data_IF_829689209580
#
_entry.id   IF_829689209580
#
_cell.length_a   1.000
_cell.length_b   1.000
_cell.length_c   1.000
_cell.angle_alpha   90.00
_cell.angle_beta   90.00
_cell.angle_gamma   90.00
#
_symmetry.space_group_name_H-M   'P 1'
#
loop_
_entity.id
_entity.type
_entity.pdbx_description
1 polymer ?
#
# COMPACT_ATOMS: atom_id res chain seq x y z
N UNK A 1 20.73 9.09 -34.63
CA UNK A 1 19.12 9.00 -34.02
C UNK A 1 19.03 9.18 -33.09
N UNK A 2 18.63 10.31 -31.90
CA UNK A 2 18.46 10.39 -30.98
C UNK A 2 17.15 9.76 -30.38
N UNK A 3 17.38 8.31 -29.69
CA UNK A 3 15.79 8.15 -29.27
C UNK A 3 15.35 8.92 -27.84
N UNK A 4 14.41 9.84 -27.73
CA UNK A 4 13.37 9.88 -27.14
C UNK A 4 12.76 9.54 -26.32
N UNK A 5 12.96 9.15 -24.83
CA UNK A 5 12.24 8.06 -24.58
C UNK A 5 11.27 8.90 -23.44
N UNK A 6 10.20 9.44 -24.19
CA UNK A 6 9.03 10.11 -23.54
C UNK A 6 8.29 8.98 -22.03
N UNK A 7 9.06 8.89 -21.10
CA UNK A 7 8.27 8.47 -20.31
C UNK A 7 6.75 9.67 -20.08
N UNK A 8 6.13 8.95 -20.69
CA UNK A 8 4.46 9.77 -20.52
C UNK A 8 4.30 9.51 -18.25
N UNK A 9 4.77 10.68 -17.76
CA UNK A 9 4.69 10.81 -16.23
C UNK A 9 3.15 10.43 -16.51
N UNK A 10 2.94 9.01 -16.14
CA UNK A 10 1.51 8.96 -15.58
C UNK A 10 1.28 9.57 -13.89
N UNK A 11 0.57 10.27 -13.68
CA UNK A 11 0.55 10.71 -12.86
C UNK A 11 1.14 9.79 -11.22
N UNK A 12 1.81 9.57 -10.67
CA UNK A 12 2.07 9.10 -9.63
C UNK A 12 1.01 9.12 -8.46
N UNK A 13 0.25 10.06 -8.56
CA UNK A 13 -1.25 10.24 -7.77
C UNK A 13 -2.31 9.55 -7.88
N UNK A 14 -2.33 8.23 -8.83
CA UNK A 14 -2.97 7.32 -8.35
C UNK A 14 -3.47 7.07 -7.00
N UNK A 15 -4.65 7.00 -6.39
CA UNK A 15 -5.19 6.22 -4.88
C UNK A 15 -5.19 4.90 -5.61
N UNK A 16 -4.43 3.57 -4.56
CA UNK A 16 -5.08 2.73 -4.59
C UNK A 16 -5.73 2.34 -3.21
N UNK A 17 -6.82 0.91 -3.65
CA UNK A 17 -7.53 0.55 -2.62
C UNK A 17 -6.85 -0.99 -2.27
N UNK A 18 -6.45 -1.05 -1.17
CA UNK A 18 -5.93 -2.97 -0.86
C UNK A 18 -6.73 -3.47 0.74
N UNK A 19 -7.40 -4.31 -0.59
CA UNK A 19 -8.22 -5.16 1.06
C UNK A 19 -7.50 -6.03 1.14
N UNK A 20 -7.32 -6.62 2.42
CA UNK A 20 -6.67 -7.45 3.12
C UNK A 20 -4.98 -6.71 3.24
N UNK A 21 -4.83 -5.25 2.99
CA UNK A 21 -3.43 -4.89 3.15
C UNK A 21 -2.87 -5.05 4.53
N UNK A 22 -3.41 -5.62 5.56
CA UNK A 22 -2.28 -5.82 7.45
C UNK A 22 -2.59 -7.63 7.04
N UNK A 23 -2.87 -8.31 6.03
CA UNK A 23 -2.20 -9.41 6.34
C UNK A 23 -1.04 -10.03 5.46
N UNK A 24 -0.64 -11.09 6.00
CA UNK A 24 1.33 -11.24 5.39
C UNK A 24 1.17 -10.81 3.90
N UNK A 25 0.66 -11.07 2.92
CA UNK A 25 1.02 -10.91 1.32
C UNK A 25 0.46 -9.49 1.33
N UNK A 26 -0.40 -8.47 1.88
CA UNK A 26 -0.70 -7.95 1.59
C UNK A 26 -0.22 -6.40 2.20
N UNK A 27 0.31 -6.67 3.37
CA UNK A 27 1.73 -5.74 3.96
C UNK A 27 2.90 -5.36 3.05
N UNK A 28 3.28 -6.22 2.61
CA UNK A 28 4.52 -6.24 1.61
C UNK A 28 3.45 -5.71 0.25
N UNK A 29 2.64 -5.77 -0.40
CA UNK A 29 2.13 -5.12 -1.37
C UNK A 29 2.12 -3.64 -1.17
N UNK A 30 1.44 -3.49 -0.12
CA UNK A 30 1.43 -2.08 0.79
C UNK A 30 2.72 -1.32 0.94
N UNK A 31 3.52 -1.52 1.51
CA UNK A 31 5.27 -1.45 1.56
C UNK A 31 5.49 -1.18 0.05
N UNK A 32 5.32 -1.87 -0.94
CA UNK A 32 5.99 -1.53 -2.38
C UNK A 32 5.28 -0.77 -2.94
N UNK A 33 3.92 -0.19 -2.83
CA UNK A 33 2.92 0.29 -3.26
C UNK A 33 3.15 2.03 -3.22
N UNK A 34 4.01 2.29 -1.45
CA UNK A 34 4.29 3.23 -0.71
C UNK A 34 5.66 3.82 -1.18
N UNK A 35 6.60 2.98 -1.12
CA UNK A 35 7.78 3.32 -2.12
C UNK A 35 7.86 3.09 -3.28
N UNK A 36 6.66 3.35 -4.22
CA UNK A 36 6.24 3.17 -5.60
C UNK A 36 5.63 4.78 -5.44
N UNK A 37 5.43 5.62 -4.83
CA UNK A 37 5.06 6.94 -4.56
C UNK A 37 3.24 6.60 -4.39
N UNK A 38 2.91 5.87 -4.69
CA UNK A 38 1.44 5.64 -4.98
C UNK A 38 0.59 6.45 -3.33
N UNK A 39 -0.64 6.74 -3.36
CA UNK A 39 -1.26 6.69 -2.03
C UNK A 39 -1.95 5.51 -2.23
N UNK A 40 -1.96 4.93 -0.96
CA UNK A 40 -2.45 3.61 -0.21
C UNK A 40 -3.54 3.81 0.49
N UNK A 41 -5.02 3.33 0.54
CA UNK A 41 -5.86 2.90 1.44
C UNK A 41 -5.80 1.56 1.58
N UNK A 42 -5.59 1.03 3.04
CA UNK A 42 -5.93 -0.56 3.60
C UNK A 42 -7.12 -0.54 4.04
N UNK A 43 -7.34 -1.48 3.45
CA UNK A 43 -9.13 -2.04 3.73
C UNK A 43 -8.88 -3.31 4.66
N UNK A 44 -8.79 -3.70 6.05
CA UNK A 44 -9.06 -5.17 6.36
C UNK A 44 -9.40 -5.02 7.27
N UNK A 45 -10.06 -6.41 7.53
CA UNK A 45 -10.98 -6.82 8.51
C UNK A 45 -10.06 -8.32 9.54
N UNK A 46 -10.50 -7.20 11.16
CA UNK A 46 -9.02 -7.53 11.99
C UNK A 46 -10.38 -8.31 12.63
N UNK A 47 -10.79 -9.91 12.31
CA UNK A 47 -11.75 -10.50 12.69
C UNK A 47 -10.58 -11.48 13.60
N UNK A 48 -11.11 -12.00 14.39
CA UNK A 48 -10.14 -12.93 15.42
C UNK A 48 -9.77 -14.33 14.76
N UNK A 49 -10.06 -14.51 13.06
CA UNK A 49 -9.68 -15.79 12.42
C UNK A 49 -7.88 -15.68 12.58
N UNK A 50 -7.55 -14.23 12.31
CA UNK A 50 -6.08 -14.04 12.30
C UNK A 50 -5.65 -13.56 13.46
N UNK A 51 -4.47 -13.61 14.13
CA UNK A 51 -3.85 -13.02 15.20
C UNK A 51 -3.98 -11.16 14.86
N UNK A 52 -4.80 -10.59 15.26
CA UNK A 52 -4.91 -8.96 15.19
C UNK A 52 -3.98 -8.21 15.63
N UNK A 53 -2.86 -8.51 16.73
CA UNK A 53 -1.85 -8.01 16.68
C UNK A 53 -0.90 -8.16 15.78
N UNK A 54 -0.64 -9.15 15.08
CA UNK A 54 0.36 -9.23 13.91
C UNK A 54 0.03 -8.56 12.68
N UNK A 55 -1.22 -8.62 12.58
CA UNK A 55 -1.84 -7.09 11.32
C UNK A 55 -1.94 -6.37 11.48
N UNK A 56 -1.90 -5.93 12.90
CA UNK A 56 -1.17 -4.15 13.56
C UNK A 56 -0.15 -4.15 13.34
N UNK A 57 0.53 -5.09 13.79
CA UNK A 57 2.10 -4.81 13.35
C UNK A 57 2.72 -4.88 12.29
N UNK A 58 1.79 -5.19 11.18
CA UNK A 58 2.64 -5.21 9.61
C UNK A 58 2.04 -3.97 9.32
N UNK A 59 1.13 -3.56 9.46
CA UNK A 59 0.90 -1.82 9.37
C UNK A 59 1.11 -1.02 10.01
N UNK A 60 1.87 -1.08 10.97
CA UNK A 60 2.10 0.28 12.16
C UNK A 60 2.89 1.10 11.35
N UNK A 61 4.19 0.82 10.45
CA UNK A 61 5.13 1.77 10.24
C UNK A 61 4.74 1.86 8.97
N UNK A 62 3.39 2.31 8.18
CA UNK A 62 2.68 2.60 7.42
C UNK A 62 1.55 3.66 7.50
N UNK A 63 1.10 3.64 8.70
CA UNK A 63 0.12 4.09 9.26
C UNK A 63 -0.01 5.83 9.58
N UNK A 64 -0.53 6.60 8.45
CA UNK A 64 -0.91 7.58 8.61
C UNK A 64 -2.15 8.05 8.81
N UNK A 65 -2.41 8.54 10.21
CA UNK A 65 -3.91 8.92 10.68
C UNK A 65 -4.25 10.42 10.10
N UNK A 66 -5.30 10.45 9.47
CA UNK A 66 -5.72 11.23 8.71
C UNK A 66 -7.38 10.92 9.07
N UNK A 67 -7.66 12.06 9.99
CA UNK A 67 -8.80 12.63 11.26
C UNK A 67 -10.19 11.35 11.15
#
# INVERSE_FOLDING_TARGET
>A
MKKFKVDLIFNKMATILVTGGAAFIGSHLVERLLRECYEVICLDNFSNYCNTEIKRNNIRPFLRWKF
#
